data_IF_629612850962
#
_entry.id   IF_629612850962
#
_cell.length_a   1.000
_cell.length_b   1.000
_cell.length_c   1.000
_cell.angle_alpha   90.00
_cell.angle_beta   90.00
_cell.angle_gamma   90.00
#
_symmetry.space_group_name_H-M   'P 1'
#
loop_
_entity.id
_entity.type
_entity.pdbx_description
1 polymer ?
#
# COMPACT_ATOMS: atom_id res chain seq x y z
N UNK A 1 -9.34 -17.11 -17.27
CA UNK A 1 -8.64 -16.10 -16.22
C UNK A 1 -9.00 -15.30 -16.08
N UNK A 2 -9.62 -13.53 -16.79
CA UNK A 2 -10.13 -13.10 -16.40
C UNK A 2 -10.62 -12.74 -15.17
N UNK A 3 -11.77 -13.64 -15.20
CA UNK A 3 -12.66 -13.75 -13.62
C UNK A 3 -11.79 -14.28 -11.84
N UNK A 4 -11.12 -15.04 -12.24
CA UNK A 4 -9.96 -15.58 -11.08
C UNK A 4 -9.17 -14.19 -10.47
N UNK A 5 -8.54 -13.73 -11.40
CA UNK A 5 -7.77 -12.76 -10.98
C UNK A 5 -8.73 -10.90 -10.49
N UNK A 6 -9.80 -11.18 -11.09
CA UNK A 6 -10.97 -10.18 -10.22
C UNK A 6 -11.30 -10.67 -9.24
N UNK A 7 -11.58 -11.92 -8.84
CA UNK A 7 -12.51 -12.75 -7.58
C UNK A 7 -10.88 -12.64 -7.01
N UNK A 8 -9.72 -12.37 -6.80
CA UNK A 8 -8.85 -12.47 -6.14
C UNK A 8 -8.69 -11.25 -5.42
N UNK A 9 -8.96 -9.96 -6.36
CA UNK A 9 -8.94 -8.18 -5.70
C UNK A 9 -10.10 -8.52 -5.30
N UNK A 10 -11.30 -9.06 -5.01
CA UNK A 10 -12.66 -8.56 -4.32
C UNK A 10 -12.26 -9.77 -2.83
N UNK A 11 -11.41 -10.36 -2.61
CA UNK A 11 -11.34 -11.41 -1.62
C UNK A 11 -10.56 -10.27 -0.92
N UNK A 12 -11.20 -9.86 0.27
CA UNK A 12 -10.75 -9.01 1.27
C UNK A 12 -10.19 -9.98 2.24
N UNK A 13 -9.10 -10.11 2.67
CA UNK A 13 -8.24 -11.06 3.55
C UNK A 13 -7.83 -10.46 4.34
N UNK A 14 -8.02 -10.09 5.78
CA UNK A 14 -6.98 -9.19 6.40
C UNK A 14 -5.61 -9.76 6.76
N UNK A 15 -5.06 -10.82 6.59
CA UNK A 15 -3.84 -11.84 6.73
C UNK A 15 -3.75 -11.04 5.37
N UNK A 16 -3.83 -11.26 3.88
CA UNK A 16 -3.04 -10.66 2.71
C UNK A 16 -3.05 -8.95 3.18
N UNK A 17 -4.17 -8.41 4.04
CA UNK A 17 -4.08 -7.17 4.15
C UNK A 17 -2.62 -6.87 5.03
N UNK A 18 -2.97 -7.68 6.43
CA UNK A 18 -1.54 -7.12 7.36
C UNK A 18 -0.16 -7.88 6.32
N UNK A 19 -0.20 -8.38 5.51
CA UNK A 19 1.15 -8.50 4.70
C UNK A 19 1.50 -7.82 3.90
N UNK A 20 0.73 -6.45 3.31
CA UNK A 20 0.59 -5.60 2.15
C UNK A 20 1.23 -4.45 3.09
N UNK A 21 0.81 -4.17 4.05
CA UNK A 21 0.84 -3.13 4.99
C UNK A 21 2.32 -3.63 5.93
N UNK A 22 3.15 -4.81 5.69
CA UNK A 22 3.90 -4.58 6.50
C UNK A 22 5.21 -4.61 5.29
N UNK A 23 4.72 -5.29 3.60
CA UNK A 23 5.50 -4.94 3.03
C UNK A 23 5.81 -3.49 2.80
N UNK A 24 4.71 -2.45 2.71
CA UNK A 24 4.96 -1.19 2.81
C UNK A 24 5.89 -0.82 3.76
N UNK A 25 5.38 -0.77 5.28
CA UNK A 25 6.29 -0.28 6.05
C UNK A 25 7.61 -0.68 6.17
N UNK A 26 8.05 -1.69 6.07
CA UNK A 26 9.42 -2.33 5.63
C UNK A 26 10.70 -1.73 4.91
N UNK A 27 9.89 -1.12 3.02
CA UNK A 27 10.26 -0.71 2.00
C UNK A 27 10.12 0.97 2.54
N UNK A 28 9.72 1.72 3.21
CA UNK A 28 9.87 2.71 3.82
C UNK A 28 10.75 2.80 4.68
N UNK A 29 11.26 2.03 5.58
CA UNK A 29 12.47 2.18 6.43
C UNK A 29 13.69 2.05 5.76
N UNK A 30 13.46 0.95 4.75
CA UNK A 30 14.84 0.48 4.49
C UNK A 30 15.20 1.90 3.48
N UNK A 31 14.45 2.61 2.85
CA UNK A 31 14.82 3.42 1.66
C UNK A 31 14.75 4.32 2.52
N UNK A 32 14.81 5.48 3.81
CA UNK A 32 14.86 6.66 4.55
C UNK A 32 15.32 6.44 5.78
N UNK A 33 15.38 5.63 6.13
CA UNK A 33 15.72 4.68 7.49
C UNK A 33 15.23 6.01 8.96
N UNK A 34 13.50 5.95 8.61
CA UNK A 34 12.80 6.51 9.41
C UNK A 34 11.47 5.75 9.43
N UNK A 35 11.07 5.21 10.55
CA UNK A 35 9.77 4.46 10.35
C UNK A 35 8.34 5.44 10.03
N UNK A 36 7.28 4.25 9.35
CA UNK A 36 6.82 5.07 8.32
C UNK A 36 5.20 5.82 9.49
N UNK A 37 5.03 6.81 9.40
CA UNK A 37 3.68 7.15 10.38
C UNK A 37 2.39 6.89 9.65
N UNK A 38 1.76 6.02 11.02
CA UNK A 38 0.38 5.46 10.71
C UNK A 38 -0.61 5.81 9.82
N UNK A 39 -0.57 6.84 9.88
CA UNK A 39 -1.41 7.19 9.30
C UNK A 39 -1.79 6.50 7.43
N UNK A 40 -0.11 6.64 7.00
CA UNK A 40 -0.31 6.08 6.00
C UNK A 40 -0.53 4.55 5.55
N UNK A 41 -0.86 3.75 6.15
CA UNK A 41 -1.18 2.63 6.41
C UNK A 41 -2.71 2.39 6.04
N UNK A 42 -3.37 3.55 5.83
CA UNK A 42 -5.20 4.01 5.63
C UNK A 42 -4.99 3.73 3.87
N UNK A 43 -4.06 3.87 3.32
CA UNK A 43 -4.11 4.59 2.10
C UNK A 43 -3.20 3.38 0.93
N UNK A 44 -2.84 2.58 2.03
CA UNK A 44 -2.10 0.96 1.34
C UNK A 44 -3.41 0.09 0.51
N UNK A 45 -4.33 -0.09 1.54
CA UNK A 45 -5.20 -1.03 1.29
C UNK A 45 -6.11 -0.02 -0.04
N UNK A 46 -6.65 0.82 0.25
CA UNK A 46 -7.33 1.45 -1.04
C UNK A 46 -7.10 1.47 -2.55
N UNK A 47 -5.45 1.28 -2.24
CA UNK A 47 -4.38 1.35 -3.80
C UNK A 47 -4.59 -0.08 -3.81
N UNK A 48 -3.85 -1.41 -3.36
CA UNK A 48 -3.22 -2.50 -3.20
C UNK A 48 -4.57 -3.30 -3.73
N UNK A 49 -5.71 -2.94 -3.28
CA UNK A 49 -7.30 -3.89 -3.99
C UNK A 49 -7.63 -2.94 -5.36
N UNK A 50 -6.86 -2.32 -6.17
CA UNK A 50 -7.50 -1.84 -7.10
C UNK A 50 -6.03 -2.36 -8.01
N UNK A 51 -6.78 -2.84 -9.12
CA UNK A 51 -5.90 -3.79 -9.75
C UNK A 51 -5.16 -3.26 -10.69
N UNK A 52 -6.26 -2.02 -11.81
CA UNK A 52 -5.08 -1.41 -12.19
C UNK A 52 -4.01 -0.19 -11.92
N UNK A 53 -4.21 0.18 -10.35
CA UNK A 53 -3.49 0.89 -9.93
C UNK A 53 -2.12 0.02 -9.10
N UNK A 54 -2.31 -1.07 -9.11
CA UNK A 54 -1.00 -2.28 -9.03
C UNK A 54 -0.37 -2.24 -10.21
N UNK A 55 -0.97 -2.47 -11.61
CA UNK A 55 -0.69 -2.91 -12.71
C UNK A 55 0.47 -1.86 -12.94
N UNK A 56 -0.32 -0.24 -12.93
CA UNK A 56 0.24 1.02 -13.09
C UNK A 56 1.80 1.12 -12.06
N UNK A 57 1.61 0.60 -11.13
CA UNK A 57 2.69 0.87 -10.02
C UNK A 57 3.95 -0.09 -10.30
N UNK A 58 3.05 -1.37 -10.53
CA UNK A 58 4.31 -2.52 -11.15
C UNK A 58 4.66 -2.40 -12.36
N UNK A 59 4.24 -1.40 -13.65
CA UNK A 59 5.06 -1.01 -14.25
C UNK A 59 5.98 0.65 -14.17
N UNK A 60 5.53 1.11 -13.30
CA UNK A 60 6.32 2.15 -13.07
C UNK A 60 7.72 1.94 -12.75
N UNK A 61 8.83 2.83 -12.92
CA UNK A 61 10.24 2.82 -12.22
C UNK A 61 10.08 2.93 -10.92
N UNK A 62 10.97 2.39 -10.03
CA UNK A 62 11.41 2.63 -8.99
C UNK A 62 11.70 4.41 -8.39
N UNK A 63 12.57 4.48 -9.43
CA UNK A 63 12.95 5.95 -9.21
C UNK A 63 11.82 7.54 -9.86
N UNK A 64 11.26 6.69 -10.10
CA UNK A 64 10.05 7.60 -10.48
C UNK A 64 9.28 8.46 -9.60
N UNK A 65 8.81 8.12 -8.50
CA UNK A 65 8.13 8.69 -7.83
C UNK A 65 6.75 8.60 -7.57
N UNK A 66 6.29 9.23 -6.47
CA UNK A 66 4.49 9.10 -6.00
C UNK A 66 4.16 10.26 -7.12
N UNK A 67 4.32 11.29 -7.28
CA UNK A 67 4.35 12.05 -8.26
C UNK A 67 3.76 11.86 -9.57
N UNK A 68 5.12 11.21 -9.94
CA UNK A 68 5.21 10.36 -11.17
C UNK A 68 4.21 9.94 -12.06
N UNK A 69 4.21 8.63 -11.07
CA UNK A 69 2.93 7.80 -10.26
C UNK A 69 1.33 8.35 -11.17
N UNK A 70 1.13 9.37 -10.00
CA UNK A 70 -0.26 10.06 -10.23
C UNK A 70 -0.12 10.70 -11.33
N UNK A 71 0.60 11.47 -11.97
CA UNK A 71 0.36 12.72 -13.15
C UNK A 71 0.69 11.31 -14.36
N UNK A 72 1.12 10.36 -14.73
CA UNK A 72 1.06 9.57 -15.93
C UNK A 72 -0.15 8.65 -15.88
N UNK A 73 -0.73 7.66 -14.25
CA UNK A 73 -1.27 7.36 -14.44
C UNK A 73 -3.06 7.56 -15.05
N UNK A 74 -2.97 9.07 -14.32
CA UNK A 74 -4.24 10.06 -14.71
C UNK A 74 -4.01 10.54 -16.16
N UNK A 75 -3.11 10.84 -16.62
CA UNK A 75 -2.95 10.93 -18.10
C UNK A 75 -3.52 9.82 -18.54
N UNK A 76 -3.15 8.85 -18.34
CA UNK A 76 -3.52 7.06 -19.72
C UNK A 76 -5.13 7.03 -19.91
N UNK A 77 -5.58 7.53 -18.72
CA UNK A 77 -7.13 7.10 -18.93
C UNK A 77 -7.96 8.18 -18.25
N UNK A 78 -9.26 8.64 -18.62
CA UNK A 78 -10.39 9.67 -17.43
C UNK A 78 -10.73 8.57 -16.54
N UNK A 79 -11.05 7.55 -16.81
CA UNK A 79 -11.54 6.91 -15.53
C UNK A 79 -10.07 6.69 -14.23
N UNK A 80 -8.75 6.50 -14.55
CA UNK A 80 -8.05 6.62 -13.90
C UNK A 80 -8.10 8.40 -12.80
N UNK A 81 -8.15 8.94 -13.46
CA UNK A 81 -8.37 10.08 -12.70
C UNK A 81 -9.24 9.86 -10.96
N UNK A 82 -10.50 8.88 -12.13
CA UNK A 82 -11.56 9.57 -11.11
C UNK A 82 -11.17 7.99 -9.75
N UNK A 83 -10.46 7.08 -10.40
CA UNK A 83 -9.65 5.97 -9.11
C UNK A 83 -9.14 6.98 -7.97
N UNK A 84 -8.09 7.75 -8.77
CA UNK A 84 -6.93 8.67 -7.53
C UNK A 84 -8.25 9.23 -6.82
N UNK A 85 -9.28 10.03 -7.48
CA UNK A 85 -10.29 11.12 -6.16
C UNK A 85 -11.23 10.07 -5.35
N UNK A 86 -11.39 8.57 -5.67
CA UNK A 86 -12.05 7.40 -5.09
C UNK A 86 -11.29 6.94 -3.99
N UNK A 87 -10.02 7.38 -4.09
CA UNK A 87 -9.23 6.85 -2.89
C UNK A 87 -9.79 6.79 -1.30
N UNK A 88 -9.56 8.71 -1.50
CA UNK A 88 -10.34 8.79 -0.01
C UNK A 88 -11.67 8.35 0.63
N UNK A 89 -12.38 7.96 -0.72
CA UNK A 89 -13.74 7.49 0.21
C UNK A 89 -13.24 6.04 0.22
N UNK A 90 -12.88 5.14 -0.87
CA UNK A 90 -12.52 4.03 -0.36
C UNK A 90 -11.24 3.58 0.88
N UNK A 91 -10.66 4.56 0.96
CA UNK A 91 -9.67 4.52 2.27
C UNK A 91 -10.94 4.40 3.25
N UNK A 92 -12.23 5.46 3.61
CA UNK A 92 -13.00 5.55 4.44
C UNK A 92 -13.79 3.75 4.65
N UNK A 93 -13.90 3.30 3.55
CA UNK A 93 -14.89 1.78 3.55
C UNK A 93 -13.77 0.47 3.96
N UNK A 94 -12.54 1.19 4.05
CA UNK A 94 -11.69 0.28 4.29
C UNK A 94 -10.82 0.41 5.55
N UNK A 95 -11.38 1.28 6.19
CA UNK A 95 -10.91 1.53 7.62
C UNK A 95 -11.00 0.55 8.33
N UNK A 96 -12.34 -0.14 8.91
CA UNK A 96 -12.57 -0.80 9.44
C UNK A 96 -11.26 -2.20 8.98
N UNK A 97 -11.40 -2.37 7.94
CA UNK A 97 -10.23 -3.94 7.44
C UNK A 97 -8.83 -3.23 7.73
N UNK A 98 -8.28 -2.06 7.79
CA UNK A 98 -7.18 -1.49 7.89
C UNK A 98 -6.91 -1.86 9.56
N UNK A 99 -8.02 -1.40 9.92
CA UNK A 99 -7.22 -1.80 11.57
C UNK A 99 -7.34 -2.83 11.96
N UNK A 100 -7.87 -4.29 11.53
CA UNK A 100 -7.79 -5.56 11.67
C UNK A 100 -6.82 -6.12 11.14
N UNK A 101 -6.39 -5.66 10.19
CA UNK A 101 -5.24 -5.62 9.22
C UNK A 101 -3.63 -5.20 10.46
N UNK A 102 -4.27 -4.03 10.57
CA UNK A 102 -3.09 -4.04 11.88
C UNK A 102 -3.16 -4.75 12.91
N UNK A 103 -4.00 -4.93 13.55
CA UNK A 103 -4.35 -5.87 14.58
C UNK A 103 -3.70 -7.57 14.40
N UNK A 104 -3.83 -7.80 13.37
CA UNK A 104 -3.79 -9.07 13.20
C UNK A 104 -1.53 -8.93 12.53
N UNK A 105 -1.61 -8.09 12.19
CA UNK A 105 0.22 -7.76 11.92
C UNK A 105 0.99 -7.53 12.87
N UNK A 106 0.35 -7.02 14.47
CA UNK A 106 0.69 -7.02 15.30
C UNK A 106 1.08 -8.22 15.87
N UNK A 107 -0.51 -9.20 15.93
CA UNK A 107 -0.29 -10.16 16.59
C UNK A 107 0.67 -11.44 15.87
N UNK A 108 0.49 -11.54 14.62
CA UNK A 108 1.33 -12.55 13.92
C UNK A 108 3.03 -11.55 13.75
N UNK A 109 3.27 -10.22 14.42
CA UNK A 109 4.81 -9.86 14.21
C UNK A 109 5.62 -10.00 13.29
N UNK A 110 4.80 -9.24 12.28
CA UNK A 110 4.93 -8.66 11.24
C UNK A 110 5.97 -7.17 11.30
N UNK A 111 4.95 -5.89 12.50
CA UNK A 111 4.98 -5.06 12.64
C UNK A 111 4.59 -4.61 14.25
N UNK A 112 5.65 -3.57 14.67
CA UNK A 112 4.57 -3.27 15.71
C UNK A 112 4.46 -1.88 16.15
N UNK A 113 3.37 -1.39 16.38
CA UNK A 113 3.31 0.11 16.34
C UNK A 113 3.57 1.10 18.01
N UNK A 114 4.23 1.76 17.62
CA UNK A 114 5.39 2.77 18.39
C UNK A 114 4.40 3.60 19.47
N UNK A 115 4.95 4.19 20.02
CA UNK A 115 3.88 5.10 21.11
C UNK A 115 3.37 6.11 20.56
N UNK A 116 4.11 6.79 19.97
CA UNK A 116 4.30 7.98 18.77
C UNK A 116 3.72 7.72 17.26
N UNK A 117 2.60 6.56 17.13
CA UNK A 117 1.83 6.15 16.02
C UNK A 117 2.88 5.68 14.89
N UNK A 118 4.05 5.75 14.95
CA UNK A 118 4.75 5.41 13.76
C UNK A 118 4.89 3.42 13.84
N UNK A 119 4.97 2.96 12.81
CA UNK A 119 5.33 1.31 12.37
C UNK A 119 6.34 0.99 12.47
N UNK A 120 7.19 0.07 12.97
CA UNK A 120 8.40 -0.57 13.26
C UNK A 120 8.02 -2.01 12.66
N UNK A 121 8.35 -1.94 11.20
CA UNK A 121 8.80 -3.24 10.63
C UNK A 121 9.51 -4.68 11.21
N UNK A 122 9.35 -5.53 11.15
CA UNK A 122 10.11 -6.88 12.06
C UNK A 122 10.44 -7.59 10.54
N UNK A 123 11.27 -7.34 10.04
CA UNK A 123 12.37 -7.61 9.10
C UNK A 123 12.50 -9.60 8.52
N UNK A 124 12.59 -10.05 9.83
CA UNK A 124 12.91 -10.95 9.80
C UNK A 124 11.81 -12.12 9.66
N UNK A 125 10.64 -11.65 10.45
CA UNK A 125 9.12 -12.36 10.10
C UNK A 125 8.39 -12.07 8.76
N UNK A 126 8.76 -10.75 8.33
CA UNK A 126 8.50 -10.36 6.75
C UNK A 126 8.80 -11.25 6.04
N UNK A 127 10.17 -11.14 5.97
CA UNK A 127 10.93 -11.84 4.59
C UNK A 127 10.83 -13.26 4.70
N UNK A 128 10.31 -13.89 5.90
CA UNK A 128 9.97 -15.38 6.07
C UNK A 128 8.92 -15.70 5.32
N UNK A 129 7.79 -14.40 4.59
CA UNK A 129 6.80 -14.51 4.38
C UNK A 129 6.83 -15.13 2.52
N UNK A 130 6.78 -16.34 2.11
CA UNK A 130 6.75 -17.09 0.73
C UNK A 130 5.12 -17.45 0.56
N UNK A 131 5.54 -16.61 -1.19
CA UNK A 131 4.15 -17.04 -1.44
C UNK A 131 4.33 -17.77 -3.33
N UNK A 132 3.31 -18.58 -3.44
CA UNK A 132 3.75 -18.93 -4.79
C UNK A 132 2.71 -18.33 -5.61
N UNK A 133 1.70 -17.38 -5.32
CA UNK A 133 0.87 -16.70 -6.16
C UNK A 133 1.42 -15.52 -6.64
N UNK A 134 1.55 -15.59 -8.17
CA UNK A 134 2.32 -14.50 -8.72
C UNK A 134 1.56 -13.40 -8.68
N UNK A 135 0.25 -13.70 -8.20
CA UNK A 135 -0.71 -11.71 -8.08
C UNK A 135 -0.22 -11.47 -6.75
N UNK A 136 -0.60 -12.05 -5.65
CA UNK A 136 0.37 -12.03 -4.05
C UNK A 136 1.29 -11.06 -4.62
N UNK A 137 2.87 -11.45 -4.96
CA UNK A 137 3.82 -11.66 -4.92
C UNK A 137 4.25 -10.01 -5.87
N UNK A 138 3.18 -9.91 -6.65
CA UNK A 138 2.84 -8.56 -7.41
C UNK A 138 2.13 -7.57 -6.66
N UNK A 139 1.78 -7.94 -6.06
CA UNK A 139 0.72 -6.83 -4.76
C UNK A 139 1.71 -6.34 -4.06
N UNK A 140 2.56 -7.39 -3.29
CA UNK A 140 3.78 -7.21 -2.03
C UNK A 140 4.64 -6.39 -2.97
N UNK A 141 5.17 -6.31 -4.04
CA UNK A 141 6.66 -5.35 -4.70
C UNK A 141 5.13 -4.06 -4.94
N UNK A 142 4.13 -3.97 -5.43
CA UNK A 142 3.51 -2.86 -5.58
C UNK A 142 3.43 -2.15 -4.39
N UNK A 143 2.99 -2.74 -3.35
CA UNK A 143 3.32 -1.97 -1.89
C UNK A 143 4.58 -1.26 -1.35
N UNK A 144 5.53 -2.15 -1.53
CA UNK A 144 7.24 -2.05 -1.69
C UNK A 144 7.25 -1.01 -2.21
N UNK A 145 7.16 -0.79 -3.27
CA UNK A 145 7.23 0.56 -4.32
C UNK A 145 6.87 1.87 -3.69
N UNK A 146 5.36 1.35 -3.34
CA UNK A 146 4.42 2.27 -2.81
C UNK A 146 4.84 2.89 -1.77
N UNK A 147 5.48 2.42 -0.34
CA UNK A 147 6.38 2.85 0.75
C UNK A 147 7.60 3.34 0.25
N UNK A 148 8.61 2.97 -0.64
CA UNK A 148 9.85 3.88 -1.17
C UNK A 148 9.29 5.15 -1.58
N UNK A 149 8.00 5.38 -2.16
CA UNK A 149 7.58 6.95 -3.30
C UNK A 149 7.04 7.48 -1.53
N UNK A 150 6.63 6.70 -1.09
CA UNK A 150 5.96 7.26 0.10
C UNK A 150 6.96 8.46 1.13
N UNK A 151 8.10 7.58 1.85
CA UNK A 151 9.33 7.60 2.55
C UNK A 151 10.03 9.11 1.89
N UNK A 152 9.91 9.31 0.68
CA UNK A 152 10.48 10.51 -0.11
C UNK A 152 9.82 11.91 -0.03
N UNK A 153 8.71 11.43 0.86
CA UNK A 153 7.41 12.60 0.66
C UNK A 153 7.25 13.04 2.07
N UNK A 154 6.52 14.30 2.44
CA UNK A 154 5.06 14.57 3.73
C UNK A 154 3.99 14.01 3.68
N UNK A 155 3.81 13.69 4.48
CA UNK A 155 2.25 13.58 4.74
C UNK A 155 1.27 14.86 3.99
N UNK A 156 1.78 16.07 4.35
CA UNK A 156 1.15 17.05 3.39
C UNK A 156 1.06 16.92 1.62
N UNK A 157 2.37 16.47 1.86
CA UNK A 157 2.54 15.99 0.01
C UNK A 157 1.86 15.20 -0.66
N UNK A 158 1.56 13.95 -0.06
CA UNK A 158 0.80 12.47 -0.29
C UNK A 158 -0.27 12.91 -0.45
N UNK A 159 -0.90 13.65 0.76
CA UNK A 159 -2.17 14.30 0.67
C UNK A 159 -2.26 14.98 -0.54
N UNK A 160 -1.77 15.68 -1.05
CA UNK A 160 -2.30 16.99 -1.90
C UNK A 160 -1.91 15.90 -3.49
N UNK A 161 -1.10 14.80 -3.72
CA UNK A 161 -0.59 14.19 -4.50
C UNK A 161 -2.13 13.04 -5.03
N UNK A 162 -2.35 12.36 -3.75
CA UNK A 162 -3.21 11.78 -3.66
C UNK A 162 -5.01 12.01 -3.33
N UNK A 163 -4.90 13.28 -3.11
CA UNK A 163 -6.07 14.03 -2.51
C UNK A 163 -7.09 13.26 -1.46
N UNK A 164 -6.08 12.62 -0.79
CA UNK A 164 -6.49 12.29 0.50
C UNK A 164 -6.58 13.28 2.02
N UNK A 165 -7.17 13.06 3.11
CA UNK A 165 -6.80 13.61 4.24
C UNK A 165 -6.51 12.44 5.25
N UNK A 166 -5.13 12.52 6.02
CA UNK A 166 -5.08 12.01 7.08
C UNK A 166 -5.52 12.36 8.56
#
# INVERSE_FOLDING_TARGET
MGNLVKEFYNIQNPALSAYLLSRFSLAYIEENQDMAPMPLLFIVLPMMYKKEIVDFIASTQKKSGLRFFADKFTEKKNSNKDLILQIQNTSQRYKVMTLEAIGIGMSGKLFEIQKDAYVLPLEDNISSFKTKSKELEKMGKAAEKLGIWCSRLTLMEISQILKVRF
#
